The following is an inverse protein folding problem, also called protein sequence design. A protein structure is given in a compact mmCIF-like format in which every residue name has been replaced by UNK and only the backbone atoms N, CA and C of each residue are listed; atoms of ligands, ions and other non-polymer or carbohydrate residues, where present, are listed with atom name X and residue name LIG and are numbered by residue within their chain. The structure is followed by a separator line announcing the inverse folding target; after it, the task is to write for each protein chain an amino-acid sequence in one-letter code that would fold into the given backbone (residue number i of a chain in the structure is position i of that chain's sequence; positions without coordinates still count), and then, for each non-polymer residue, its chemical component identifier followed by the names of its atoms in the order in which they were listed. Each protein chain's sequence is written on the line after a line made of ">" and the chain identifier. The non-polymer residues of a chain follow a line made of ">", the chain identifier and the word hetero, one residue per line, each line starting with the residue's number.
data_IF_951230675830
#
_entry.id   IF_951230675830
#
_cell.length_a   1.000
_cell.length_b   1.000
_cell.length_c   1.000
_cell.angle_alpha   90.00
_cell.angle_beta   90.00
_cell.angle_gamma   90.00
#
_symmetry.space_group_name_H-M   'P 1'
#
loop_
_entity.id
_entity.type
_entity.pdbx_description
1 polymer ?
#
# COMPACT_ATOMS: atom_id res chain seq x y z
N UNK A 1 1.32 -11.98 18.19
CA UNK A 1 1.86 -10.72 18.28
C UNK A 1 1.24 -9.52 18.88
N UNK A 2 1.71 -9.03 19.91
CA UNK A 2 0.92 -7.48 20.59
C UNK A 2 0.63 -6.65 19.81
N UNK A 3 -0.14 -6.62 19.07
CA UNK A 3 -0.87 -5.85 18.27
C UNK A 3 -0.93 -4.34 19.25
N UNK A 4 -0.02 -3.30 19.63
CA UNK A 4 -0.35 -2.03 20.16
C UNK A 4 -2.10 -1.33 19.66
N UNK A 5 -2.90 -1.38 20.42
CA UNK A 5 -3.69 -0.36 20.03
C UNK A 5 -3.31 0.91 20.42
N UNK A 6 -3.23 1.80 18.92
CA UNK A 6 -2.78 2.88 19.43
C UNK A 6 -3.76 3.59 19.45
N UNK A 7 -3.74 4.47 20.47
CA UNK A 7 -4.66 5.62 20.52
C UNK A 7 -5.08 6.78 19.62
N UNK A 8 -6.44 7.01 19.11
CA UNK A 8 -7.07 7.85 17.89
C UNK A 8 -6.19 9.43 18.06
N UNK A 9 -5.56 9.73 19.28
CA UNK A 9 -5.18 11.01 19.68
C UNK A 9 -3.44 11.30 18.98
N UNK A 10 -2.96 9.93 19.50
CA UNK A 10 -1.70 9.87 18.51
C UNK A 10 -1.52 10.27 17.11
N UNK A 11 -2.79 10.00 16.85
CA UNK A 11 -2.61 9.87 14.94
C UNK A 11 -2.54 11.27 14.69
N UNK A 12 -1.24 11.54 13.46
CA UNK A 12 -1.30 12.74 12.78
C UNK A 12 -2.25 12.56 11.60
N UNK A 13 -2.57 14.06 11.42
CA UNK A 13 -3.51 14.48 9.85
C UNK A 13 -2.79 14.66 8.96
N UNK A 14 -2.76 13.88 7.84
CA UNK A 14 -2.22 14.16 6.27
C UNK A 14 -2.96 15.48 5.34
N UNK A 15 -2.59 16.01 4.65
CA UNK A 15 -2.99 16.64 3.52
C UNK A 15 -4.71 16.46 3.46
N UNK A 16 -4.88 15.24 3.01
CA UNK A 16 -6.21 14.52 2.69
C UNK A 16 -7.02 14.41 3.68
N UNK A 17 -6.75 14.85 5.00
CA UNK A 17 -7.82 14.68 6.23
C UNK A 17 -7.91 13.11 6.85
N UNK A 18 -6.92 12.49 5.86
CA UNK A 18 -6.12 11.50 6.20
C UNK A 18 -5.45 10.89 7.76
N UNK A 19 -5.55 10.18 8.49
CA UNK A 19 -5.51 10.02 9.82
C UNK A 19 -4.15 8.50 10.10
N UNK A 20 -2.76 9.30 10.37
CA UNK A 20 -2.05 8.35 10.19
C UNK A 20 -0.89 7.95 11.56
N UNK A 21 -0.37 7.14 11.60
CA UNK A 21 0.58 7.10 12.80
C UNK A 21 2.09 6.28 12.50
N UNK A 22 3.00 7.06 12.59
CA UNK A 22 4.37 6.47 12.32
C UNK A 22 4.43 5.49 13.47
N UNK A 23 4.63 4.07 13.32
CA UNK A 23 5.16 2.67 14.15
C UNK A 23 6.36 2.52 14.14
N UNK A 24 7.39 2.74 13.20
CA UNK A 24 8.65 2.71 13.03
C UNK A 24 9.23 4.15 12.23
N UNK A 25 9.84 4.83 12.84
CA UNK A 25 10.19 6.36 11.27
C UNK A 25 11.67 5.18 11.20
N UNK A 26 11.57 5.55 9.82
CA UNK A 26 12.38 5.11 8.54
C UNK A 26 13.37 6.34 9.45
N UNK A 27 15.40 5.53 8.65
CA UNK A 27 16.63 6.61 8.89
C UNK A 27 17.01 6.78 7.27
N UNK A 28 16.71 6.28 6.29
CA UNK A 28 16.76 6.78 4.66
C UNK A 28 16.13 7.57 4.28
N UNK A 29 16.14 8.28 2.70
CA UNK A 29 15.68 9.05 2.19
C UNK A 29 14.06 9.39 2.38
N UNK A 30 13.77 10.56 2.50
CA UNK A 30 12.58 10.92 2.73
C UNK A 30 11.71 10.84 1.35
N UNK A 31 10.64 10.27 1.36
CA UNK A 31 9.60 10.36 0.31
C UNK A 31 8.63 12.09 0.08
N UNK A 32 9.17 12.31 -1.23
CA UNK A 32 8.60 13.75 -1.72
C UNK A 32 7.88 13.53 -2.50
N UNK A 33 6.62 14.58 -2.51
CA UNK A 33 5.97 14.74 -3.75
C UNK A 33 6.11 15.58 -5.04
N UNK A 34 5.90 14.37 -6.19
CA UNK A 34 6.16 15.48 -7.34
C UNK A 34 7.29 15.20 -8.08
N UNK A 35 8.38 14.51 -7.39
CA UNK A 35 9.84 13.24 -8.11
C UNK A 35 8.82 12.55 -8.91
N UNK A 36 9.59 12.40 -10.04
CA UNK A 36 9.48 11.18 -10.88
C UNK A 36 9.81 9.98 -10.71
N UNK A 37 10.64 9.65 -8.88
CA UNK A 37 10.85 8.57 -8.74
C UNK A 37 10.35 7.54 -7.92
N UNK A 38 10.38 6.05 -8.30
CA UNK A 38 9.29 5.08 -8.06
C UNK A 38 9.52 4.52 -6.99
N UNK A 39 8.72 4.50 -5.87
CA UNK A 39 9.17 4.22 -4.43
C UNK A 39 8.52 2.52 -4.56
N UNK A 40 9.04 1.59 -3.62
CA UNK A 40 9.03 0.52 -3.36
C UNK A 40 8.30 0.47 -2.21
N UNK A 41 7.44 0.24 -1.78
CA UNK A 41 6.46 -0.30 -1.04
C UNK A 41 5.68 -1.57 -0.51
N UNK A 42 5.20 -2.06 0.96
CA UNK A 42 4.89 -2.64 0.93
C UNK A 42 3.34 -2.15 1.69
N UNK A 43 2.22 -2.57 1.15
CA UNK A 43 1.15 -2.17 2.24
C UNK A 43 0.30 -3.50 2.40
N UNK A 44 -0.58 -3.16 3.79
CA UNK A 44 -1.27 -4.37 3.99
C UNK A 44 -3.01 -4.22 4.71
N UNK A 45 -3.61 -3.83 3.78
CA UNK A 45 -5.50 -3.82 4.14
C UNK A 45 -5.90 -4.53 5.27
N UNK A 46 -6.33 -4.07 5.98
CA UNK A 46 -7.27 -4.70 7.32
C UNK A 46 -8.28 -4.53 7.06
N UNK A 47 -9.30 -5.39 7.23
CA UNK A 47 -10.80 -4.84 7.89
C UNK A 47 -10.73 -6.13 9.00
N UNK A 48 -11.66 -5.66 10.37
CA UNK A 48 -11.83 -6.38 10.93
C UNK A 48 -10.95 -7.81 11.59
N UNK A 49 -9.45 -7.09 11.28
CA UNK A 49 -8.54 -8.15 11.53
C UNK A 49 -8.34 -9.16 10.86
N UNK A 50 -8.78 -8.81 9.46
CA UNK A 50 -8.59 -9.71 8.09
C UNK A 50 -7.33 -9.08 7.28
N UNK A 51 -6.52 -9.43 6.74
CA UNK A 51 -5.60 -9.26 5.60
C UNK A 51 -6.85 -8.85 4.18
N UNK A 52 -7.28 -8.41 3.95
CA UNK A 52 -8.37 -7.94 2.81
C UNK A 52 -7.59 -7.78 1.44
N UNK A 53 -6.65 -7.07 1.76
CA UNK A 53 -5.81 -6.38 0.38
C UNK A 53 -3.77 -6.71 0.60
N UNK A 54 -3.40 -7.15 0.08
CA UNK A 54 -1.90 -6.90 0.80
C UNK A 54 -0.44 -7.46 -0.61
N UNK A 55 0.33 -6.06 -0.66
CA UNK A 55 1.29 -6.60 -1.38
C UNK A 55 1.77 -7.97 -1.31
N UNK A 56 1.88 -8.22 -0.10
CA UNK A 56 2.80 -9.44 0.06
C UNK A 56 1.85 -10.67 -0.34
N UNK A 57 1.14 -10.97 -0.96
CA UNK A 57 0.11 -11.75 -1.31
C UNK A 57 0.69 -12.32 -2.00
N UNK A 58 1.16 -13.88 -2.34
CA UNK A 58 1.57 -14.85 -3.13
C UNK A 58 1.17 -14.69 -4.45
N UNK A 59 2.46 -14.17 -5.32
CA UNK A 59 2.72 -14.27 -6.45
C UNK A 59 2.81 -16.09 -6.52
N UNK A 60 2.19 -16.85 -6.63
CA UNK A 60 2.71 -18.46 -6.47
C UNK A 60 3.95 -18.52 -7.76
N UNK A 61 4.98 -18.59 -7.84
CA UNK A 61 6.19 -18.86 -8.83
C UNK A 61 6.15 -20.64 -8.95
N UNK A 62 6.34 -21.32 -10.05
CA UNK A 62 6.79 -22.52 -10.36
C UNK A 62 7.29 -23.32 -9.20
N UNK A 63 6.17 -24.21 -8.69
CA UNK A 63 6.12 -24.95 -7.10
C UNK A 63 6.63 -23.97 -5.91
N UNK A 64 5.52 -23.34 -5.52
CA UNK A 64 6.00 -23.31 -3.83
C UNK A 64 6.49 -22.26 -3.27
N UNK A 65 7.03 -21.35 -4.75
CA UNK A 65 7.55 -19.68 -3.82
C UNK A 65 6.89 -19.05 -4.00
N UNK A 66 6.70 -18.59 -2.23
CA UNK A 66 6.03 -17.43 -2.38
C UNK A 66 7.00 -16.24 -2.11
N UNK A 67 6.86 -15.42 -2.80
CA UNK A 67 7.62 -13.90 -3.09
C UNK A 67 6.54 -13.04 -2.56
N UNK A 68 6.95 -12.19 -1.55
CA UNK A 68 6.37 -10.73 -1.77
C UNK A 68 6.53 -9.82 -2.35
N UNK A 69 6.11 -9.18 -3.36
CA UNK A 69 6.47 -8.31 -4.33
C UNK A 69 6.17 -6.68 -4.07
N UNK A 70 7.43 -5.76 -3.89
CA UNK A 70 6.71 -4.47 -3.43
C UNK A 70 6.06 -4.17 -4.32
N UNK A 71 5.30 -3.38 -4.38
CA UNK A 71 4.43 -2.25 -4.96
C UNK A 71 5.03 -0.72 -5.15
N UNK A 72 5.16 -0.93 -6.45
CA UNK A 72 5.65 0.18 -7.04
C UNK A 72 5.12 1.66 -7.06
N UNK A 73 5.47 2.70 -6.55
CA UNK A 73 4.41 3.97 -6.66
C UNK A 73 5.05 5.54 -7.21
N UNK A 74 4.97 6.38 -7.46
CA UNK A 74 5.74 7.50 -7.44
C UNK A 74 4.40 8.52 -6.92
N UNK A 75 4.94 9.05 -5.83
CA UNK A 75 4.44 10.22 -4.51
C UNK A 75 3.40 10.58 -4.84
N UNK A 76 1.90 10.94 -4.73
CA UNK A 76 1.29 11.92 -4.70
C UNK A 76 0.35 12.02 -6.21
N UNK A 77 1.06 10.85 -7.16
CA UNK A 77 0.35 10.18 -7.99
C UNK A 77 -1.16 9.92 -7.97
N UNK A 78 -1.66 9.79 -9.05
CA UNK A 78 -3.51 9.26 -9.10
C UNK A 78 -3.14 7.38 -9.64
N UNK A 79 -3.91 7.23 -8.88
CA UNK A 79 -4.33 5.59 -9.02
C UNK A 79 -4.54 5.16 -10.50
N UNK A 80 -4.03 4.58 -10.94
CA UNK A 80 -4.31 3.87 -12.65
C UNK A 80 -3.52 4.48 -13.57
N UNK A 81 -3.10 5.49 -13.50
CA UNK A 81 -1.73 6.57 -14.23
C UNK A 81 -0.62 5.43 -14.42
N UNK A 82 -0.61 4.83 -13.69
CA UNK A 82 1.16 3.93 -13.40
C UNK A 82 0.76 2.72 -13.84
N UNK A 83 -0.39 2.28 -14.17
CA UNK A 83 -0.64 0.89 -14.95
C UNK A 83 -0.49 1.11 -16.57
N UNK A 84 0.37 1.63 -16.47
CA UNK A 84 1.32 0.96 -18.02
C UNK A 84 1.98 -0.23 -18.16
N UNK A 85 0.60 -1.59 -18.13
CA UNK A 85 1.32 -2.92 -17.85
C UNK A 85 2.39 -3.21 -18.92
N UNK A 86 4.13 -2.92 -18.45
CA UNK A 86 5.27 -4.01 -19.47
C UNK A 86 4.33 -4.88 -19.44
N UNK A 87 4.11 -5.56 -20.13
CA UNK A 87 3.95 -6.89 -20.89
C UNK A 87 5.91 -7.02 -20.74
N UNK A 88 6.41 -8.27 -19.93
CA UNK A 88 7.73 -8.39 -19.67
C UNK A 88 7.23 -9.57 -20.63
N UNK A 89 7.73 -9.80 -21.79
CA UNK A 89 7.92 -10.27 -23.43
C UNK A 89 9.27 -11.53 -23.21
N UNK A 90 9.21 -11.88 -21.89
CA UNK A 90 10.23 -13.42 -21.43
C UNK A 90 9.63 -14.34 -22.04
N UNK A 91 10.49 -14.96 -22.92
CA UNK A 91 9.83 -15.82 -24.17
C UNK A 91 9.22 -17.12 -23.50
N UNK A 92 9.33 -17.35 -21.90
CA UNK A 92 8.68 -18.16 -21.38
C UNK A 92 7.09 -17.45 -20.65
N UNK A 93 6.29 -17.44 -21.57
CA UNK A 93 4.67 -17.00 -20.98
C UNK A 93 3.98 -17.89 -20.30
N UNK A 94 4.44 -18.46 -19.50
CA UNK A 94 3.39 -19.40 -18.26
C UNK A 94 3.29 -18.66 -17.57
N UNK A 95 3.60 -16.64 -17.10
CA UNK A 95 3.20 -16.04 -16.05
C UNK A 95 1.56 -15.75 -17.02
N UNK A 96 0.59 -15.69 -16.53
CA UNK A 96 -0.72 -15.65 -16.66
C UNK A 96 -1.28 -15.28 -15.70
N UNK A 97 -1.30 -13.80 -15.24
CA UNK A 97 -2.36 -13.04 -14.61
C UNK A 97 -2.62 -13.35 -13.37
N UNK A 98 -1.78 -12.90 -12.69
CA UNK A 98 -2.22 -12.63 -11.07
C UNK A 98 -2.21 -10.80 -11.26
N UNK A 99 -3.19 -10.73 -11.22
CA UNK A 99 -3.12 -8.99 -11.21
C UNK A 99 -2.40 -8.50 -10.48
N UNK A 100 -1.77 -7.79 -10.33
CA UNK A 100 -1.03 -7.11 -8.83
C UNK A 100 -2.40 -6.65 -7.78
N UNK A 101 -1.99 -6.66 -6.72
CA UNK A 101 -3.68 -6.19 -6.08
C UNK A 101 -3.24 -4.88 -5.82
N UNK A 102 -5.18 -4.57 -5.74
CA UNK A 102 -5.08 -3.13 -6.27
C UNK A 102 -4.89 -2.28 -5.01
N UNK A 103 -4.15 -1.27 -5.12
CA UNK A 103 -4.12 -0.75 -3.94
C UNK A 103 -5.10 0.51 -3.58
N UNK A 104 -5.12 1.25 -2.44
CA UNK A 104 -6.23 2.11 -2.39
C UNK A 104 -6.11 3.28 -2.61
N UNK A 105 -6.43 4.84 -3.23
CA UNK A 105 -5.97 5.95 -3.38
C UNK A 105 -4.81 6.51 -2.28
N UNK A 106 -5.37 6.22 -1.10
CA UNK A 106 -4.71 6.83 0.24
C UNK A 106 -3.49 6.58 0.75
N UNK A 107 -2.83 5.03 -0.35
CA UNK A 107 -0.89 4.76 -0.27
C UNK A 107 -0.87 6.12 -1.05
N UNK A 108 -1.02 6.63 -1.91
CA UNK A 108 -0.05 7.67 -3.01
C UNK A 108 0.13 8.72 -2.28
N UNK A 109 -0.78 9.38 -1.46
CA UNK A 109 -0.51 10.57 -0.54
C UNK A 109 0.04 10.18 1.01
N UNK A 110 -0.22 9.09 1.47
CA UNK A 110 0.28 8.55 3.07
C UNK A 110 1.75 8.58 2.80
N UNK A 111 2.25 8.00 1.46
CA UNK A 111 3.65 8.06 1.76
C UNK A 111 4.21 8.84 1.52
N UNK A 112 4.39 10.51 1.21
CA UNK A 112 4.52 11.60 1.48
C UNK A 112 4.96 12.19 3.03
N UNK A 113 7.13 12.29 2.91
CA UNK A 113 6.97 12.64 4.03
C UNK A 113 8.01 11.20 4.91
N UNK A 114 7.11 10.31 4.45
CA UNK A 114 8.02 8.83 4.88
C UNK A 114 9.44 8.83 4.56
N UNK A 115 10.31 7.82 5.88
CA UNK A 115 11.70 7.59 5.67
C UNK A 115 11.41 6.24 5.44
N UNK A 116 12.55 6.24 4.21
CA UNK A 116 12.88 4.64 3.76
C UNK A 116 13.04 3.62 5.36
N UNK A 117 12.42 2.27 5.05
CA UNK A 117 12.41 1.80 6.13
C UNK A 117 11.65 1.79 7.05
N UNK A 118 10.84 2.57 7.00
CA UNK A 118 9.89 3.36 7.91
C UNK A 118 8.41 2.75 8.07
N UNK A 119 7.60 2.71 9.54
CA UNK A 119 6.39 1.44 9.18
C UNK A 119 5.45 2.80 9.75
N UNK A 120 3.94 2.76 8.28
CA UNK A 120 3.11 3.98 9.08
C UNK A 120 1.40 3.13 8.84
N UNK A 121 0.67 3.37 10.07
CA UNK A 121 -0.42 2.65 10.16
C UNK A 121 -1.42 3.91 9.51
N UNK A 122 -2.96 3.59 9.46
CA UNK A 122 -3.56 5.09 8.13
C UNK A 122 -4.57 4.41 8.46
N UNK A 123 -5.94 5.33 8.75
CA UNK A 123 -6.94 4.76 8.90
C UNK A 123 -7.56 5.39 7.31
N UNK A 124 -8.16 4.92 6.84
CA UNK A 124 -8.12 5.06 5.60
C UNK A 124 -10.06 4.75 5.38
N UNK A 125 -10.24 5.99 5.31
CA UNK A 125 -12.00 6.61 5.08
C UNK A 125 -12.06 5.85 3.68
N UNK A 126 -13.82 5.33 3.11
CA UNK A 126 -14.31 5.48 1.67
C UNK A 126 -13.56 5.82 0.61
N UNK A 127 -13.84 7.17 0.98
CA UNK A 127 -13.53 8.19 -0.18
C UNK A 127 -12.54 8.35 -0.69
N UNK A 128 -11.25 8.10 0.34
CA UNK A 128 -9.69 7.78 -0.27
C UNK A 128 -9.42 6.29 -0.14
N UNK A 129 -10.66 5.30 -0.09
CA UNK A 129 -9.88 3.67 -0.26
C UNK A 129 -10.67 3.59 -1.09
N UNK A 130 -11.95 2.44 -1.00
CA UNK A 130 -12.34 1.50 -2.22
C UNK A 130 -13.85 2.02 -2.25
N UNK A 131 -14.27 3.04 -1.77
CA UNK A 131 -15.36 3.89 -2.12
C UNK A 131 -17.03 2.67 -1.94
N UNK A 132 -17.43 3.11 -3.05
CA UNK A 132 -18.81 1.91 -2.82
C UNK A 132 -19.01 0.68 -3.75
N UNK A 133 -17.46 0.56 -4.18
CA UNK A 133 -17.36 -0.95 -4.64
C UNK A 133 -16.96 -1.69 -3.59
N UNK A 134 -16.11 -1.33 -2.71
CA UNK A 134 -15.21 -2.15 -1.72
C UNK A 134 -14.50 -2.45 -2.43
N UNK A 135 -13.85 -3.89 -1.81
CA UNK A 135 -12.49 -4.68 -1.89
C UNK A 135 -12.24 -5.71 -1.40
N UNK A 136 -12.45 -7.39 -1.76
CA UNK A 136 -12.36 -8.41 -1.15
C UNK A 136 -13.27 -8.36 0.08
N UNK A 137 -13.20 -8.91 1.25
CA UNK A 137 -13.60 -8.46 2.51
C UNK A 137 -14.25 -7.23 2.90
N UNK A 138 -13.03 -5.88 2.41
CA UNK A 138 -13.87 -4.90 2.95
C UNK A 138 -14.86 -3.91 2.08
N UNK A 139 -16.16 -4.11 2.76
CA UNK A 139 -17.81 -3.33 2.05
C UNK A 139 -17.20 -2.32 1.41
N UNK A 140 -18.39 -2.05 0.72
CA UNK A 140 -18.76 -0.40 0.17
C UNK A 140 -18.84 0.21 1.38
N UNK A 141 -18.45 1.57 1.10
CA UNK A 141 -18.42 2.50 1.94
C UNK A 141 -17.91 2.28 3.85
N UNK A 142 -17.09 1.09 3.36
CA UNK A 142 -16.63 0.94 4.85
C UNK A 142 -14.99 1.33 5.05
N UNK A 143 -14.83 1.68 6.68
CA UNK A 143 -13.13 2.33 6.89
C UNK A 143 -12.51 1.20 7.14
N UNK A 144 -11.28 0.91 7.23
CA UNK A 144 -10.46 0.13 7.26
C UNK A 144 -8.40 0.51 7.51
N UNK A 145 -8.13 -0.37 8.52
CA UNK A 145 -6.71 -0.01 8.72
C UNK A 145 -5.54 -0.40 7.30
N UNK A 146 -4.78 0.71 7.45
CA UNK A 146 -4.01 -0.22 5.80
C UNK A 146 -2.49 0.58 6.88
N UNK A 147 -2.19 -0.44 7.07
CA UNK A 147 -0.07 -0.58 7.25
C UNK A 147 0.86 -0.62 5.84
N UNK A 148 1.74 0.38 6.26
CA UNK A 148 2.58 0.54 5.37
C UNK A 148 3.86 1.00 5.57
N UNK A 149 4.99 -0.11 4.82
CA UNK A 149 6.71 0.21 5.04
C UNK A 149 6.91 0.57 4.12
N UNK A 150 7.92 1.59 3.80
CA UNK A 150 8.86 2.06 2.63
C UNK A 150 10.01 1.31 2.74
N UNK A 151 10.18 0.38 1.42
CA UNK A 151 11.83 0.04 1.48
C UNK A 151 12.70 0.71 0.36
N UNK A 152 12.50 1.37 -0.56
CA UNK A 152 13.58 2.25 -1.12
C UNK A 152 13.14 2.89 -2.09
N UNK A 153 13.69 3.14 -3.20
CA UNK A 153 13.53 3.90 -4.19
C UNK A 153 13.88 3.75 -5.93
#
# INVERSE_FOLDING_TARGET
>A
RNKKVIPIEDYKTAADGLKYYDVLEGNGPVAVKGETVTWQVHFDCLYRGIDAVSSREAKLLGGNRIIAQPYELIVGSVPGRERKREFVDNANGLFSAQASPKPPPALYTVVEGMRVGGKRTVIVTPDVGYGDRGMNEIPPKATFDMSVELLEL
#
